data_IF_245042780196
#
_entry.id   IF_245042780196
#
_cell.length_a   1.000
_cell.length_b   1.000
_cell.length_c   1.000
_cell.angle_alpha   90.00
_cell.angle_beta   90.00
_cell.angle_gamma   90.00
#
_symmetry.space_group_name_H-M   'P 1'
#
loop_
_entity.id
_entity.type
_entity.pdbx_description
1 polymer ?
#
# COMPACT_ATOMS: atom_id res chain seq x y z
N UNK A 1 19.35 13.36 -8.40
CA UNK A 1 18.23 13.92 -10.00
C UNK A 1 19.22 13.36 -11.30
N UNK A 2 19.38 12.58 -12.40
CA UNK A 2 20.43 12.01 -13.02
C UNK A 2 19.53 12.64 -14.18
N UNK A 3 19.78 13.84 -14.71
CA UNK A 3 19.46 14.62 -15.79
C UNK A 3 19.54 13.70 -16.58
N UNK A 4 19.12 13.02 -17.78
CA UNK A 4 19.42 12.66 -19.22
C UNK A 4 18.77 12.98 -20.02
N UNK A 5 19.37 13.70 -21.62
CA UNK A 5 18.66 13.72 -22.85
C UNK A 5 18.25 12.61 -23.41
N UNK A 6 16.74 12.64 -23.81
CA UNK A 6 16.19 11.14 -24.64
C UNK A 6 18.21 10.93 -25.93
N UNK A 7 18.53 11.62 -26.13
CA UNK A 7 19.69 11.14 -27.34
C UNK A 7 21.03 10.22 -26.79
N UNK A 8 21.26 10.28 -25.63
CA UNK A 8 21.92 9.33 -24.91
C UNK A 8 21.43 8.94 -23.76
N UNK A 9 20.47 7.91 -23.92
CA UNK A 9 20.02 6.96 -23.40
C UNK A 9 20.73 5.68 -23.80
N UNK A 10 20.99 4.85 -23.01
CA UNK A 10 21.67 3.39 -23.11
C UNK A 10 23.03 3.40 -24.01
N UNK A 11 24.16 5.00 -23.84
CA UNK A 11 24.98 5.26 -25.14
C UNK A 11 26.35 5.20 -23.34
N UNK A 12 25.77 4.70 -22.28
CA UNK A 12 26.72 4.59 -20.81
C UNK A 12 27.09 6.18 -21.33
N UNK A 13 26.51 6.93 -21.18
CA UNK A 13 27.13 8.92 -21.08
C UNK A 13 27.65 8.89 -19.34
N UNK A 14 27.98 10.15 -19.55
CA UNK A 14 28.59 10.54 -17.90
C UNK A 14 27.45 10.51 -17.18
N UNK A 15 27.17 9.92 -15.95
CA UNK A 15 26.26 10.06 -15.11
C UNK A 15 24.88 8.82 -15.51
N UNK A 16 25.46 8.49 -16.22
CA UNK A 16 24.15 7.43 -16.56
C UNK A 16 23.96 5.96 -15.49
N UNK A 17 22.69 5.30 -15.70
CA UNK A 17 22.73 4.45 -14.43
C UNK A 17 20.87 4.08 -15.46
N UNK A 18 20.80 2.54 -15.36
CA UNK A 18 19.99 1.71 -15.37
C UNK A 18 19.34 2.30 -14.14
N UNK A 19 18.37 3.17 -14.18
CA UNK A 19 17.86 3.38 -12.51
C UNK A 19 16.72 2.53 -12.57
N UNK A 20 16.02 2.31 -14.04
CA UNK A 20 14.48 1.38 -13.79
C UNK A 20 15.00 0.10 -13.80
N UNK A 21 16.18 -0.28 -13.74
CA UNK A 21 16.52 -2.06 -13.76
C UNK A 21 16.58 -2.34 -12.07
N UNK A 22 17.54 -0.93 -11.96
CA UNK A 22 18.10 -0.54 -10.69
C UNK A 22 17.03 -0.57 -9.60
N UNK A 23 15.79 0.10 -9.88
CA UNK A 23 14.54 0.09 -8.98
C UNK A 23 13.04 -0.95 -9.30
N UNK A 24 13.80 -1.52 -10.27
CA UNK A 24 12.56 -2.84 -10.48
C UNK A 24 12.66 -3.71 -9.26
N UNK A 25 13.23 -4.52 -8.72
CA UNK A 25 12.63 -5.31 -7.29
C UNK A 25 12.17 -4.75 -6.45
N UNK A 26 12.53 -3.07 -6.02
CA UNK A 26 11.69 -2.67 -5.08
C UNK A 26 10.60 -1.58 -5.26
N UNK A 27 9.81 -1.44 -6.61
CA UNK A 27 8.79 -1.22 -7.39
C UNK A 27 8.11 -1.38 -7.63
N UNK A 28 6.70 -0.86 -7.26
CA UNK A 28 5.33 -1.55 -8.13
C UNK A 28 5.35 -1.29 -10.05
N UNK A 29 6.47 -0.39 -9.68
CA UNK A 29 6.13 0.16 -11.85
C UNK A 29 7.31 1.07 -11.53
N UNK A 30 8.10 0.81 -13.08
CA UNK A 30 9.49 1.78 -13.04
C UNK A 30 8.72 2.19 -15.05
N UNK A 31 9.30 3.38 -15.04
CA UNK A 31 8.96 4.21 -16.13
C UNK A 31 10.15 5.04 -16.52
N UNK A 32 10.51 5.31 -17.88
CA UNK A 32 11.05 6.64 -18.20
C UNK A 32 10.19 7.36 -19.21
N UNK A 33 10.02 8.99 -19.16
CA UNK A 33 9.39 9.84 -19.59
C UNK A 33 10.15 10.33 -20.85
N UNK A 34 10.01 9.85 -22.20
CA UNK A 34 10.75 10.42 -22.92
C UNK A 34 9.94 11.59 -24.11
N UNK A 35 8.60 12.23 -23.77
CA UNK A 35 7.42 12.61 -24.36
C UNK A 35 6.80 13.66 -23.63
N UNK A 36 6.92 14.70 -23.86
CA UNK A 36 6.09 16.07 -22.90
C UNK A 36 5.00 15.88 -22.85
N UNK A 37 4.07 15.05 -24.08
CA UNK A 37 2.55 15.00 -23.86
C UNK A 37 2.07 13.68 -23.49
N UNK A 38 2.91 13.05 -23.03
CA UNK A 38 2.77 11.57 -22.10
C UNK A 38 2.90 11.93 -20.85
N UNK A 39 3.86 13.24 -20.15
CA UNK A 39 3.94 12.96 -18.69
C UNK A 39 3.01 12.98 -17.90
N UNK A 40 2.19 14.35 -18.16
CA UNK A 40 0.61 14.43 -17.38
C UNK A 40 -0.10 12.37 -17.07
N UNK A 41 -0.38 12.01 -17.98
CA UNK A 41 -0.71 10.68 -17.79
C UNK A 41 0.04 9.36 -17.28
N UNK A 42 1.21 9.42 -17.72
CA UNK A 42 2.13 8.62 -17.05
C UNK A 42 2.52 9.06 -15.33
N UNK A 43 1.85 10.06 -15.28
CA UNK A 43 2.00 10.25 -13.53
C UNK A 43 0.85 10.04 -12.99
N UNK A 44 -0.63 10.54 -13.56
CA UNK A 44 -1.88 9.68 -13.12
C UNK A 44 -1.99 8.18 -12.84
N UNK A 45 -1.15 7.40 -14.04
CA UNK A 45 -1.18 6.09 -13.80
C UNK A 45 0.05 5.50 -12.57
N UNK A 46 1.04 6.29 -12.81
CA UNK A 46 1.90 6.46 -11.38
C UNK A 46 1.18 6.54 -10.32
N UNK A 47 0.63 7.04 -10.02
CA UNK A 47 -0.48 7.48 -8.71
C UNK A 47 -1.41 6.19 -8.40
N UNK A 48 -1.99 5.97 -9.66
CA UNK A 48 -2.89 5.22 -9.40
C UNK A 48 -2.28 3.78 -9.12
N UNK A 49 -1.29 3.21 -9.92
CA UNK A 49 -0.78 1.94 -9.57
C UNK A 49 -0.16 1.86 -8.14
N UNK A 50 0.63 3.25 -7.54
CA UNK A 50 1.47 3.15 -6.37
C UNK A 50 -0.25 3.07 -5.20
N UNK A 51 -1.31 3.60 -5.34
CA UNK A 51 -2.42 3.60 -4.45
C UNK A 51 -3.28 2.10 -4.41
N UNK A 52 -3.05 1.80 -5.79
CA UNK A 52 -3.78 0.39 -5.83
C UNK A 52 -3.60 -0.68 -4.93
N UNK A 53 -4.09 -1.31 -4.75
CA UNK A 53 -3.86 -2.61 -3.80
C UNK A 53 -3.11 -2.53 -2.33
N UNK A 54 -1.78 -3.38 -2.21
CA UNK A 54 -1.54 -2.69 -1.60
C UNK A 54 -0.48 -1.67 -2.07
N UNK A 55 -0.37 -0.57 -0.81
CA UNK A 55 0.29 1.01 -1.58
C UNK A 55 1.58 0.57 -1.67
N UNK A 56 2.72 0.71 -2.44
CA UNK A 56 4.18 0.97 -2.63
C UNK A 56 4.51 1.91 -3.43
N UNK A 57 6.14 2.03 -3.75
CA UNK A 57 6.86 2.80 -4.70
C UNK A 57 6.30 2.46 -6.30
N UNK A 58 7.03 3.82 -6.69
CA UNK A 58 6.95 3.93 -8.34
C UNK A 58 8.00 4.49 -8.30
N UNK A 59 8.63 4.45 -9.69
CA UNK A 59 9.68 4.95 -10.34
C UNK A 59 9.13 5.96 -11.41
N UNK A 60 8.95 7.17 -11.86
CA UNK A 60 9.43 7.91 -12.56
C UNK A 60 10.67 8.53 -13.31
N UNK A 61 10.85 8.51 -14.14
CA UNK A 61 12.44 8.85 -14.46
C UNK A 61 11.73 9.68 -15.53
N UNK A 62 12.08 11.23 -15.73
CA UNK A 62 11.62 12.46 -16.70
C UNK A 62 12.93 12.86 -17.15
N UNK A 63 12.93 12.78 -18.66
CA UNK A 63 14.41 12.81 -19.19
C UNK A 63 14.44 14.51 -19.37
N UNK A 64 15.89 15.17 -19.29
CA UNK A 64 16.16 16.08 -19.49
C UNK A 64 15.37 17.35 -20.63
N UNK A 65 14.91 16.64 -21.59
CA UNK A 65 14.12 17.21 -22.70
C UNK A 65 13.19 17.56 -22.29
N UNK A 66 12.33 16.25 -21.52
CA UNK A 66 10.97 16.77 -21.49
C UNK A 66 10.83 17.76 -20.42
N UNK A 67 12.06 17.92 -18.82
CA UNK A 67 11.90 18.72 -18.09
C UNK A 67 12.29 20.07 -18.65
N UNK A 68 12.69 20.62 -19.70
CA UNK A 68 12.84 21.95 -20.52
C UNK A 68 11.69 21.82 -21.79
N UNK A 69 10.89 21.39 -22.12
CA UNK A 69 9.92 21.49 -23.01
C UNK A 69 8.79 22.12 -22.45
N UNK A 70 7.90 22.66 -23.38
CA UNK A 70 6.90 23.44 -23.17
C UNK A 70 5.53 22.65 -23.92
N UNK A 71 4.64 22.46 -22.98
CA UNK A 71 3.40 22.12 -23.80
C UNK A 71 1.95 22.58 -23.13
N UNK A 72 0.77 22.47 -23.53
CA UNK A 72 -0.30 22.87 -23.75
C UNK A 72 -1.11 21.95 -23.03
N UNK A 73 -1.46 21.72 -21.24
CA UNK A 73 -1.95 21.13 -20.35
C UNK A 73 -3.63 21.41 -20.37
N UNK A 74 -3.98 20.58 -20.70
CA UNK A 74 -5.37 20.57 -20.04
C UNK A 74 -5.65 19.55 -18.74
N UNK A 75 -6.13 20.44 -17.97
CA UNK A 75 -5.89 19.97 -16.13
C UNK A 75 -7.12 19.04 -16.51
N UNK A 76 -7.19 17.75 -15.79
CA UNK A 76 -8.27 16.29 -15.82
C UNK A 76 -8.52 16.09 -14.49
N UNK A 77 -9.31 15.86 -13.85
CA UNK A 77 -9.43 15.24 -12.34
C UNK A 77 -8.83 13.70 -12.63
N UNK A 78 -8.02 13.17 -11.82
CA UNK A 78 -7.61 11.71 -11.28
C UNK A 78 -8.97 11.31 -11.10
N UNK A 79 -9.11 9.65 -11.65
CA UNK A 79 -9.88 9.07 -11.20
C UNK A 79 -9.83 8.38 -9.58
N UNK A 80 -11.15 8.40 -9.12
CA UNK A 80 -11.08 8.19 -7.80
C UNK A 80 -10.55 6.68 -7.32
N UNK A 81 -9.76 6.05 -6.95
CA UNK A 81 -9.27 4.89 -6.55
C UNK A 81 -10.63 4.23 -5.49
N UNK A 82 -11.48 3.58 -6.47
CA UNK A 82 -12.03 2.22 -5.24
C UNK A 82 -11.55 1.71 -5.16
N UNK A 83 -11.95 1.23 -3.44
CA UNK A 83 -11.78 0.17 -2.60
C UNK A 83 -12.04 -1.02 -3.26
N UNK A 84 -11.32 -1.90 -3.38
CA UNK A 84 -11.46 -3.59 -4.13
C UNK A 84 -12.55 -4.15 -3.11
N UNK A 85 -13.81 -4.05 -2.90
CA UNK A 85 -14.63 -4.60 -1.95
C UNK A 85 -15.67 -5.61 -3.00
N UNK A 86 -15.55 -5.68 -3.96
CA UNK A 86 -16.37 -6.58 -4.46
C UNK A 86 -16.07 -8.40 -4.68
N UNK A 87 -15.38 -8.56 -3.65
CA UNK A 87 -14.91 -9.94 -3.45
C UNK A 87 -16.14 -10.13 -1.65
N UNK A 88 -16.77 -9.02 -1.37
CA UNK A 88 -17.37 -8.97 0.12
C UNK A 88 -18.35 -9.02 0.00
N UNK A 89 -19.18 -10.44 -0.12
CA UNK A 89 -20.27 -10.61 -0.50
C UNK A 89 -21.59 -10.90 1.01
N UNK A 90 -22.89 -10.89 1.22
CA UNK A 90 -23.67 -11.08 2.20
C UNK A 90 -23.17 -12.36 2.62
N UNK A 91 -23.79 -13.38 1.77
CA UNK A 91 -23.21 -14.86 2.31
C UNK A 91 -21.67 -15.28 3.18
N UNK A 92 -20.66 -14.25 2.46
CA UNK A 92 -19.55 -14.69 2.93
C UNK A 92 -19.07 -13.73 4.18
N UNK A 93 -20.35 -12.50 4.37
CA UNK A 93 -20.42 -12.57 5.62
C UNK A 93 -20.77 -13.04 6.78
N UNK A 94 -22.19 -13.72 6.24
CA UNK A 94 -23.29 -14.31 6.88
C UNK A 94 -22.61 -15.74 8.12
N UNK A 95 -21.49 -16.06 6.43
CA UNK A 95 -20.72 -17.50 7.05
C UNK A 95 -19.77 -16.96 8.28
N UNK A 96 -19.03 -16.05 7.76
CA UNK A 96 -17.85 -15.52 8.91
C UNK A 96 -18.50 -15.03 10.09
N UNK A 97 -19.44 -14.68 10.58
CA UNK A 97 -20.87 -14.29 11.47
C UNK A 97 -20.91 -15.82 11.96
N UNK A 98 -21.20 -16.93 11.54
CA UNK A 98 -21.55 -18.13 12.16
C UNK A 98 -20.19 -18.61 12.85
N UNK A 99 -19.18 -18.46 12.18
CA UNK A 99 -17.79 -19.17 12.81
C UNK A 99 -17.46 -18.24 13.63
N UNK A 100 -17.83 -17.43 14.08
CA UNK A 100 -17.49 -16.38 15.01
C UNK A 100 -18.13 -17.24 16.59
N UNK A 101 -19.82 -16.83 15.94
CA UNK A 101 -20.32 -17.94 17.08
C UNK A 101 -20.38 -19.01 17.73
N UNK A 102 -19.49 -19.81 16.39
CA UNK A 102 -19.73 -21.35 17.32
C UNK A 102 -17.74 -21.57 17.54
N UNK A 103 -17.78 -20.42 17.81
CA UNK A 103 -16.08 -20.19 18.77
C UNK A 103 -16.32 -20.17 19.81
N UNK A 104 -15.50 -20.96 20.75
CA UNK A 104 -15.24 -21.42 21.95
C UNK A 104 -14.23 -20.37 22.59
N UNK A 105 -13.27 -19.81 21.46
CA UNK A 105 -12.28 -19.30 21.92
C UNK A 105 -11.37 -18.27 20.89
N UNK A 106 -12.40 -17.13 20.78
CA UNK A 106 -11.82 -16.16 19.65
C UNK A 106 -10.71 -15.89 19.75
N UNK A 107 -9.90 -15.57 18.92
CA UNK A 107 -8.95 -14.45 19.08
C UNK A 107 -8.63 -13.68 17.78
N UNK A 108 -8.35 -12.44 17.92
CA UNK A 108 -8.16 -11.29 16.81
C UNK A 108 -6.49 -11.25 16.59
N UNK A 109 -6.11 -11.27 15.46
CA UNK A 109 -4.78 -11.01 14.93
C UNK A 109 -5.03 -10.22 14.11
N UNK A 110 -4.39 -8.66 14.45
CA UNK A 110 -4.38 -7.19 13.57
C UNK A 110 -3.16 -7.09 13.10
N UNK A 111 -3.43 -7.05 11.58
CA UNK A 111 -2.39 -6.38 10.62
C UNK A 111 -2.76 -5.29 10.18
N UNK A 112 -1.59 -4.74 9.33
CA UNK A 112 -1.22 -3.35 8.81
C UNK A 112 -2.25 -2.77 8.15
N UNK A 113 -3.41 -4.23 7.73
CA UNK A 113 -4.58 -3.89 6.56
C UNK A 113 -5.38 -2.61 7.62
N UNK A 114 -5.65 -3.02 8.63
CA UNK A 114 -6.57 -2.44 9.91
C UNK A 114 -6.32 -0.92 9.60
N UNK A 115 -4.65 -0.56 9.74
CA UNK A 115 -4.05 0.61 9.61
C UNK A 115 -4.72 1.39 8.48
N UNK A 116 -4.32 0.83 7.71
CA UNK A 116 -4.48 1.36 5.65
C UNK A 116 -6.03 1.71 5.56
N UNK A 117 -6.46 0.62 6.01
CA UNK A 117 -8.67 1.23 5.90
C UNK A 117 -8.89 2.04 6.62
N UNK A 118 -8.46 2.37 7.74
CA UNK A 118 -8.77 2.94 8.88
C UNK A 118 -9.60 2.30 9.65
N UNK A 119 -9.43 1.20 9.73
CA UNK A 119 -10.93 0.38 10.28
C UNK A 119 -10.37 -0.32 11.75
N UNK A 120 -9.30 0.85 12.77
CA UNK A 120 -9.63 0.46 14.00
C UNK A 120 -9.96 0.73 14.93
N UNK A 121 -11.11 1.45 15.15
CA UNK A 121 -12.42 1.91 16.00
C UNK A 121 -13.41 0.37 15.50
N UNK A 122 -13.45 0.07 14.24
CA UNK A 122 -14.44 -1.31 14.05
C UNK A 122 -13.79 -2.61 14.52
N UNK A 123 -12.31 -2.63 14.51
CA UNK A 123 -11.47 -3.73 15.66
C UNK A 123 -12.07 -3.67 16.91
N UNK A 124 -12.12 -2.57 17.32
CA UNK A 124 -12.16 -2.22 18.96
C UNK A 124 -13.57 -2.73 19.29
N UNK A 125 -14.23 -2.44 18.70
CA UNK A 125 -15.71 -2.11 18.79
C UNK A 125 -16.44 -4.07 19.23
N UNK A 126 -15.97 -4.37 17.26
CA UNK A 126 -15.55 -5.86 17.30
C UNK A 126 -15.23 -6.62 18.74
N UNK A 127 -14.00 -6.44 19.01
CA UNK A 127 -12.83 -7.68 19.83
C UNK A 127 -14.24 -7.39 21.63
N UNK A 128 -14.65 -6.19 21.83
CA UNK A 128 -15.21 -5.63 23.12
C UNK A 128 -16.73 -6.33 22.65
N UNK A 129 -17.33 -6.67 21.62
CA UNK A 129 -18.57 -7.44 21.04
C UNK A 129 -18.05 -8.95 21.92
N UNK A 130 -17.39 -9.31 21.05
CA UNK A 130 -16.91 -11.22 21.10
C UNK A 130 -16.19 -11.14 22.54
N UNK A 131 -15.61 -10.24 23.18
CA UNK A 131 -15.19 -10.57 24.16
C UNK A 131 -13.55 -11.17 23.39
N UNK A 132 -13.18 -11.20 22.53
CA UNK A 132 -11.96 -11.52 22.12
C UNK A 132 -10.93 -10.85 22.22
N UNK A 133 -9.07 -11.65 22.98
CA UNK A 133 -7.92 -11.18 23.09
C UNK A 133 -7.83 -10.40 21.63
N UNK A 134 -6.92 -9.70 21.62
CA UNK A 134 -6.09 -9.18 20.64
C UNK A 134 -4.89 -8.88 20.49
N UNK A 135 -4.41 -9.14 19.25
CA UNK A 135 -2.92 -9.29 19.01
C UNK A 135 -2.35 -8.62 17.89
N UNK A 136 -1.55 -7.73 18.07
CA UNK A 136 -1.38 -6.96 16.77
C UNK A 136 0.21 -7.26 15.75
N UNK A 137 0.60 -7.66 14.52
CA UNK A 137 1.42 -7.48 13.60
C UNK A 137 2.55 -6.29 14.14
N UNK A 138 3.80 -6.32 13.85
CA UNK A 138 4.41 -4.77 13.72
C UNK A 138 4.14 -4.23 12.90
N UNK A 139 3.36 -4.49 12.02
CA UNK A 139 2.29 -3.26 11.02
C UNK A 139 1.16 -2.89 11.23
N UNK A 140 0.93 -3.61 12.38
CA UNK A 140 -0.63 -3.59 12.93
C UNK A 140 -0.47 -2.59 14.11
N UNK A 141 0.57 -2.32 14.59
CA UNK A 141 0.46 -1.81 15.74
C UNK A 141 0.13 0.05 15.47
N UNK A 142 -1.21 0.16 16.79
CA UNK A 142 -1.77 1.12 16.75
C UNK A 142 -3.04 1.12 16.35
N UNK A 143 -3.46 0.23 15.57
CA UNK A 143 -4.65 -0.55 14.98
C UNK A 143 -5.37 -0.69 16.35
N UNK A 144 -4.90 -1.63 17.63
CA UNK A 144 -5.50 -1.50 19.23
C UNK A 144 -5.30 -0.84 20.06
N UNK A 145 -5.51 -0.07 21.01
CA UNK A 145 -5.07 0.61 22.20
C UNK A 145 -4.23 -0.36 22.69
N UNK A 146 -2.86 0.13 23.03
CA UNK A 146 -1.98 -1.28 24.11
C UNK A 146 -2.40 -0.90 25.41
N UNK A 147 -3.39 -0.03 26.01
CA UNK A 147 -3.93 0.88 27.32
C UNK A 147 -5.37 -0.54 27.34
N UNK A 148 -5.80 -1.17 26.50
CA UNK A 148 -6.92 -1.90 26.31
C UNK A 148 -7.12 -3.60 27.50
N UNK A 149 -8.00 -3.69 27.80
CA UNK A 149 -7.59 -5.07 28.44
C UNK A 149 -8.02 -6.15 28.21
N UNK A 150 -8.39 -5.93 26.56
CA UNK A 150 -7.89 -7.03 25.80
C UNK A 150 -6.82 -7.39 24.77
N UNK A 151 -5.87 -6.33 25.05
CA UNK A 151 -4.76 -6.26 24.03
C UNK A 151 -4.04 -7.52 24.64
N UNK A 152 -3.64 -8.40 24.10
CA UNK A 152 -2.57 -9.19 24.63
C UNK A 152 -0.94 -9.08 24.03
N UNK A 153 -0.85 -8.16 23.01
CA UNK A 153 0.67 -7.75 22.80
C UNK A 153 0.83 -7.75 21.50
N UNK A 154 2.10 -7.98 20.86
CA UNK A 154 2.66 -8.09 19.53
C UNK A 154 3.26 -9.66 19.58
N UNK A 155 2.14 -10.01 18.83
CA UNK A 155 3.20 -11.69 17.93
C UNK A 155 3.87 -11.25 17.40
N UNK A 156 4.85 -12.59 17.59
CA UNK A 156 6.30 -12.81 15.99
C UNK A 156 7.81 -12.38 16.74
N UNK A 157 8.34 -10.84 16.41
CA UNK A 157 9.56 -11.21 17.00
C UNK A 157 9.62 -10.85 17.87
N UNK A 158 8.92 -10.80 19.30
CA UNK A 158 9.42 -10.97 20.56
C UNK A 158 9.70 -11.93 20.99
N UNK A 159 10.62 -12.45 21.65
CA UNK A 159 11.36 -12.99 22.56
C UNK A 159 10.66 -13.38 23.92
N UNK A 160 10.04 -14.80 24.08
CA UNK A 160 9.80 -14.64 25.36
C UNK A 160 8.14 -15.14 25.39
N UNK A 161 7.06 -14.84 23.99
CA UNK A 161 5.96 -14.91 23.53
C UNK A 161 5.38 -15.86 22.30
N UNK A 162 6.68 -16.06 21.64
CA UNK A 162 6.41 -17.26 20.93
C UNK A 162 6.29 -18.88 21.18
N UNK A 163 6.59 -18.82 22.85
CA UNK A 163 6.75 -19.97 23.46
C UNK A 163 5.48 -20.37 24.48
N UNK A 164 4.45 -19.67 24.20
CA UNK A 164 3.17 -19.59 25.26
C UNK A 164 1.78 -20.09 24.46
#
# INVERSE_FOLDING_TARGET
MLFRSKALLGKDSFQEIDIAGVAMPITKYSVIVKDITVLADTLRRAFSIAKSGRPGPVLVDITKDVTAATYEYEPKTPEAIAPSTEKITEEGLDHVVSLIRESKKPYIFVGGGSIISGAAEEVRELAHHIQAPVCDTLMGKGAFPGTDKLYTGMLGMQIGRAHV
#
